data_IF_244758919095
#
_entry.id   IF_244758919095
#
_cell.length_a   1.000
_cell.length_b   1.000
_cell.length_c   1.000
_cell.angle_alpha   90.00
_cell.angle_beta   90.00
_cell.angle_gamma   90.00
#
_symmetry.space_group_name_H-M   'P 1'
#
loop_
_entity.id
_entity.type
_entity.pdbx_description
1 polymer ?
#
# COMPACT_ATOMS: atom_id res chain seq x y z
N UNK A 1 17.45 0.36 7.00
CA UNK A 1 16.55 1.44 6.08
C UNK A 1 15.62 2.31 6.88
N UNK A 2 14.77 2.04 7.43
CA UNK A 2 13.77 3.07 7.94
C UNK A 2 14.61 4.66 9.08
N UNK A 3 15.89 3.45 9.78
CA UNK A 3 16.25 4.58 10.27
C UNK A 3 16.66 5.88 9.34
N UNK A 4 16.97 5.68 8.17
CA UNK A 4 17.64 6.32 7.10
C UNK A 4 16.49 7.71 6.68
N UNK A 5 15.04 6.87 6.72
CA UNK A 5 13.97 8.07 6.40
C UNK A 5 13.45 8.78 7.73
N UNK A 6 13.91 8.39 8.70
CA UNK A 6 13.75 9.39 9.90
C UNK A 6 14.95 9.97 10.24
N UNK A 7 16.23 10.14 9.80
CA UNK A 7 17.16 10.54 9.99
C UNK A 7 17.24 12.16 8.60
N UNK A 8 16.59 11.50 7.74
CA UNK A 8 16.75 12.30 6.50
C UNK A 8 15.53 12.15 5.51
N UNK A 9 13.93 12.99 5.63
CA UNK A 9 12.94 12.79 5.04
C UNK A 9 13.33 12.79 3.99
N UNK A 10 12.20 12.18 2.86
CA UNK A 10 12.59 11.78 1.86
C UNK A 10 11.22 12.28 0.83
N UNK A 11 10.97 13.18 -0.32
CA UNK A 11 9.65 13.24 -0.43
C UNK A 11 8.76 11.87 -1.23
N UNK A 12 9.53 11.36 -1.95
CA UNK A 12 9.15 9.99 -2.24
C UNK A 12 10.08 8.58 -1.77
N UNK A 13 9.12 7.62 -1.33
CA UNK A 13 9.75 6.37 -1.16
C UNK A 13 9.59 5.50 -2.07
N UNK A 14 10.09 4.69 -2.90
CA UNK A 14 9.22 3.48 -3.49
C UNK A 14 9.93 1.90 -3.04
N UNK A 15 8.96 1.25 -2.56
CA UNK A 15 9.10 -0.16 -1.40
C UNK A 15 8.72 -1.05 -2.60
N UNK A 16 9.38 -2.20 -3.11
CA UNK A 16 9.16 -3.29 -4.05
C UNK A 16 9.29 -4.58 -3.05
N UNK A 17 8.12 -4.99 -2.70
CA UNK A 17 7.94 -6.25 -1.79
C UNK A 17 8.88 -6.65 -1.14
N UNK A 18 9.87 -5.45 -0.03
CA UNK A 18 10.31 -5.58 0.90
C UNK A 18 9.65 -6.21 2.55
N UNK A 19 8.89 -6.24 2.34
CA UNK A 19 8.13 -7.37 3.34
C UNK A 19 7.81 -8.52 3.22
N UNK A 20 8.04 -9.01 1.68
CA UNK A 20 7.70 -10.27 1.27
C UNK A 20 8.44 -11.26 2.45
N UNK A 21 9.79 -10.85 2.80
CA UNK A 21 10.06 -12.03 3.96
C UNK A 21 9.32 -11.82 5.35
N UNK A 22 7.94 -11.21 5.70
CA UNK A 22 7.97 -11.10 6.92
C UNK A 22 6.49 -12.06 7.23
N UNK A 23 6.52 -12.59 8.53
CA UNK A 23 4.97 -13.43 8.45
C UNK A 23 4.08 -11.82 9.00
N UNK A 24 2.79 -12.46 8.76
CA UNK A 24 1.30 -11.68 9.18
C UNK A 24 1.80 -10.64 9.92
N UNK A 25 1.90 -10.96 11.45
CA UNK A 25 2.19 -9.79 12.54
C UNK A 25 3.17 -8.88 12.33
N UNK A 26 4.26 -9.11 11.48
CA UNK A 26 4.96 -8.23 11.30
C UNK A 26 4.88 -7.22 9.90
N UNK A 27 4.15 -7.80 8.88
CA UNK A 27 3.48 -7.15 7.79
C UNK A 27 2.73 -6.07 8.64
N UNK A 28 1.80 -6.25 9.29
CA UNK A 28 0.60 -5.39 10.28
C UNK A 28 2.10 -4.30 11.18
N UNK A 29 3.01 -3.99 11.13
CA UNK A 29 3.75 -3.86 12.36
C UNK A 29 4.53 -2.86 10.95
N UNK A 30 5.02 -3.57 10.37
CA UNK A 30 5.17 -2.84 8.99
C UNK A 30 4.95 -1.47 8.52
N UNK A 31 3.48 -1.71 8.06
CA UNK A 31 2.74 -0.72 7.35
C UNK A 31 2.14 0.14 8.38
N UNK A 32 1.52 0.06 9.79
CA UNK A 32 1.61 1.06 11.04
C UNK A 32 3.05 2.17 10.72
N UNK A 33 4.11 1.47 11.07
CA UNK A 33 5.19 1.91 10.87
C UNK A 33 5.49 3.21 9.65
N UNK A 34 5.48 2.72 8.50
CA UNK A 34 5.03 3.47 7.12
C UNK A 34 3.87 4.38 7.44
N UNK A 35 2.86 4.20 8.20
CA UNK A 35 1.46 5.05 8.20
C UNK A 35 2.51 6.36 9.09
N UNK A 36 2.64 6.06 9.76
CA UNK A 36 3.91 7.33 10.99
C UNK A 36 4.86 8.23 9.97
N UNK A 37 4.92 7.62 9.16
CA UNK A 37 6.39 8.24 8.77
C UNK A 37 5.33 9.37 7.20
N UNK A 38 4.27 8.89 7.04
CA UNK A 38 4.00 9.18 5.71
C UNK A 38 3.39 10.86 5.92
N UNK A 39 3.53 11.40 7.30
CA UNK A 39 3.85 12.84 7.27
C UNK A 39 4.44 13.92 6.59
N UNK A 40 5.67 13.22 6.30
CA UNK A 40 6.79 13.90 5.77
C UNK A 40 7.28 13.03 4.01
N UNK A 41 7.09 11.64 4.35
CA UNK A 41 7.32 11.06 3.18
C UNK A 41 5.94 10.57 2.37
N UNK A 42 6.04 10.54 0.77
CA UNK A 42 4.71 9.58 0.63
C UNK A 42 5.69 8.42 0.07
N UNK A 43 4.83 7.17 0.26
CA UNK A 43 5.40 6.08 -0.12
C UNK A 43 4.43 5.33 -1.28
N UNK A 44 5.41 5.09 -2.33
CA UNK A 44 4.83 3.90 -2.99
C UNK A 44 5.16 2.51 -3.08
N UNK A 45 4.02 1.59 -2.55
CA UNK A 45 4.52 0.15 -2.55
C UNK A 45 3.89 -0.86 -3.43
N UNK A 46 5.35 -1.50 -3.67
CA UNK A 46 4.69 -2.79 -4.74
C UNK A 46 4.75 -3.95 -3.88
N UNK A 47 3.59 -4.79 -3.96
CA UNK A 47 3.00 -5.56 -3.15
C UNK A 47 2.22 -6.83 -3.09
N UNK A 48 2.08 -7.57 -3.21
CA UNK A 48 0.97 -9.00 -3.16
C UNK A 48 0.95 -8.77 -1.77
N UNK A 49 1.01 -8.43 -0.58
CA UNK A 49 0.75 -8.95 0.47
C UNK A 49 -0.81 -8.36 1.18
N UNK A 50 -1.59 -9.07 1.20
CA UNK A 50 -3.15 -8.68 1.20
C UNK A 50 -3.18 -7.91 3.10
N UNK A 51 -2.11 -8.00 4.01
CA UNK A 51 -2.02 -7.79 5.21
C UNK A 51 -1.86 -5.82 4.82
N UNK A 52 -0.84 -5.81 3.16
CA UNK A 52 0.05 -4.35 3.13
C UNK A 52 -1.22 -3.89 2.55
N UNK A 53 -1.70 -4.19 1.47
CA UNK A 53 -2.86 -3.65 0.27
C UNK A 53 -4.25 -3.44 1.30
N UNK A 54 -4.59 -3.86 2.57
CA UNK A 54 -5.88 -3.46 3.10
C UNK A 54 -5.29 -2.50 4.29
N UNK A 55 -4.87 -1.92 4.19
CA UNK A 55 -3.82 -1.11 4.98
C UNK A 55 -3.68 0.02 4.70
N UNK A 56 -3.52 0.34 3.08
CA UNK A 56 -2.90 1.74 2.17
C UNK A 56 -4.06 2.90 2.36
N UNK A 57 -3.89 4.35 1.75
CA UNK A 57 -5.01 5.19 1.76
C UNK A 57 -5.32 4.90 0.39
N UNK A 58 -4.56 4.11 -0.72
CA UNK A 58 -5.01 4.44 -1.98
C UNK A 58 -4.16 3.20 -3.00
N UNK A 59 -5.36 2.22 -3.34
CA UNK A 59 -4.60 1.55 -3.77
C UNK A 59 -4.60 1.08 -5.46
N UNK A 60 -3.74 0.72 -5.92
CA UNK A 60 -3.73 0.74 -7.48
C UNK A 60 -3.56 -0.41 -8.31
N UNK A 61 -4.70 -1.20 -8.73
CA UNK A 61 -4.24 -2.31 -9.19
C UNK A 61 -4.16 -2.18 -10.78
N UNK A 62 -2.76 -2.96 -11.03
CA UNK A 62 -3.15 -3.32 -12.26
C UNK A 62 -3.15 -4.63 -13.06
N UNK A 63 -3.55 -4.65 -14.06
CA UNK A 63 -4.45 -5.92 -14.82
C UNK A 63 -3.60 -5.91 -16.42
N UNK A 64 -3.62 -7.01 -16.56
CA UNK A 64 -3.13 -7.51 -18.62
C UNK A 64 -4.24 -8.01 -18.65
N UNK A 65 -5.09 -7.53 -19.49
CA UNK A 65 -6.05 -7.79 -20.30
C UNK A 65 -5.61 -8.47 -21.48
N UNK A 66 -5.00 -7.74 -22.25
CA UNK A 66 -3.89 -8.33 -23.14
C UNK A 66 -2.49 -8.54 -23.38
N UNK A 67 -1.97 -9.54 -23.81
CA UNK A 67 -0.49 -9.80 -23.31
C UNK A 67 0.56 -8.60 -23.59
N UNK A 68 0.88 -8.29 -22.83
CA UNK A 68 1.95 -7.00 -22.94
C UNK A 68 1.60 -6.01 -22.99
N UNK A 69 0.05 -5.66 -22.60
CA UNK A 69 -0.59 -4.28 -22.35
C UNK A 69 -1.32 -4.62 -21.38
N UNK A 70 -0.42 -3.57 -20.10
CA UNK A 70 -1.17 -3.50 -18.51
C UNK A 70 -2.25 -2.16 -18.53
N UNK A 71 -3.44 -2.33 -18.04
CA UNK A 71 -4.39 -1.42 -17.51
C UNK A 71 -4.40 -1.29 -16.18
N UNK A 72 -4.51 0.13 -15.62
CA UNK A 72 -4.74 1.00 -14.35
C UNK A 72 -5.86 1.30 -13.56
N UNK A 73 -6.18 0.35 -12.21
CA UNK A 73 -7.16 1.01 -11.80
C UNK A 73 -6.81 1.48 -10.89
N UNK A 74 -7.89 2.39 -10.12
CA UNK A 74 -8.18 3.00 -8.93
C UNK A 74 -9.05 2.50 -7.58
N UNK A 75 -8.63 2.21 -6.65
CA UNK A 75 -9.48 1.98 -5.82
C UNK A 75 -9.08 2.95 -4.14
N UNK A 76 -10.03 4.00 -3.59
CA UNK A 76 -9.93 4.23 -3.21
C UNK A 76 -10.36 3.49 -1.52
N UNK A 77 -9.90 2.93 -0.15
CA UNK A 77 -10.28 1.71 0.09
C UNK A 77 -11.61 2.19 0.98
N UNK A 78 -11.52 3.90 1.42
CA UNK A 78 -12.38 4.32 2.48
C UNK A 78 -13.80 4.25 1.17
N UNK A 79 -13.53 5.10 0.26
CA UNK A 79 -15.63 4.63 -0.51
C UNK A 79 -15.41 3.26 -0.76
N UNK A 80 -14.61 2.75 -0.78
CA UNK A 80 -14.78 0.70 -1.06
C UNK A 80 -15.77 0.37 0.25
N UNK A 81 -15.90 0.72 0.96
CA UNK A 81 -16.16 0.49 2.28
C UNK A 81 -17.18 0.80 2.41
N UNK A 82 -17.71 1.74 1.95
CA UNK A 82 -18.52 2.41 2.26
C UNK A 82 -20.19 2.22 0.69
N UNK A 83 -19.36 1.56 -0.43
CA UNK A 83 -20.60 1.20 -1.45
C UNK A 83 -20.72 -0.58 -1.00
N UNK A 84 -19.77 -1.05 -0.25
CA UNK A 84 -20.01 -2.49 0.61
C UNK A 84 -21.62 -2.75 1.64
N UNK A 85 -21.38 -1.17 2.34
CA UNK A 85 -22.52 -1.28 3.13
C UNK A 85 -23.91 -0.83 2.40
N UNK A 86 -23.93 0.11 1.54
CA UNK A 86 -24.97 0.21 0.39
C UNK A 86 -25.63 -1.21 -0.17
N UNK A 87 -24.88 -2.14 -0.34
CA UNK A 87 -25.12 -3.34 -0.71
C UNK A 87 -25.74 -4.42 0.11
N UNK A 88 -25.71 -3.91 1.41
CA UNK A 88 -26.02 -5.26 2.57
C UNK A 88 -27.21 -4.29 3.27
N UNK A 89 -27.57 -3.64 2.88
CA UNK A 89 -28.86 -2.67 3.57
C UNK A 89 -29.84 -2.93 2.29
#
# INVERSE_FOLDING_TARGET
>A
MFSIIKARPIPLCILDEVEAALDESNVIRYVEFLKQLKQKTQFLIITHRHGTMSRVDQLLGITMQKRGVSSIFSVELSKAKDLLKEQLQ
#
